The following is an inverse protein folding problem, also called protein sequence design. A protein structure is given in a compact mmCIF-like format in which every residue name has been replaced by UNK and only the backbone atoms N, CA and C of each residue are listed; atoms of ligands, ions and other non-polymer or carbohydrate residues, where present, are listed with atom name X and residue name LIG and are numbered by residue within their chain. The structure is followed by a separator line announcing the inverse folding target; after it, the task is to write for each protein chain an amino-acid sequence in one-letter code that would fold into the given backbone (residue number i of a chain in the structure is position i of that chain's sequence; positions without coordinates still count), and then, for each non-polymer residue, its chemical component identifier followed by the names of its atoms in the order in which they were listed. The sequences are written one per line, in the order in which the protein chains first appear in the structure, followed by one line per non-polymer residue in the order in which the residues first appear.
data_IF_603391879510
#
_entry.id   IF_603391879510
#
_cell.length_a   1.000
_cell.length_b   1.000
_cell.length_c   1.000
_cell.angle_alpha   90.00
_cell.angle_beta   90.00
_cell.angle_gamma   90.00
#
_symmetry.space_group_name_H-M   'P 1'
#
loop_
_entity.id
_entity.type
_entity.pdbx_description
1 polymer ?
#
# COMPACT_ATOMS: atom_id res chain seq x y z
N UNK A 1 17.25 -4.83 36.09
CA UNK A 1 17.05 -3.66 35.39
C UNK A 1 16.23 -4.43 34.36
N UNK A 2 14.55 -3.72 33.77
CA UNK A 2 13.98 -3.99 33.42
C UNK A 2 14.68 -3.32 31.56
N UNK A 3 14.58 -4.41 30.58
CA UNK A 3 14.74 -4.29 29.39
C UNK A 3 14.68 -3.09 28.65
N UNK A 4 15.19 -2.04 28.14
CA UNK A 4 14.69 -0.52 27.44
C UNK A 4 14.94 -0.77 26.06
N UNK A 5 13.61 -0.35 25.52
CA UNK A 5 13.82 -0.19 23.69
C UNK A 5 13.76 0.75 23.43
N UNK A 6 14.24 0.83 21.90
CA UNK A 6 14.34 1.84 20.93
C UNK A 6 13.67 1.34 19.86
N UNK A 7 12.59 2.15 19.33
CA UNK A 7 11.63 1.99 18.42
C UNK A 7 12.68 2.15 17.25
N UNK A 8 11.96 1.37 15.56
CA UNK A 8 13.20 1.32 14.91
C UNK A 8 12.71 2.89 14.13
N UNK A 9 13.56 3.51 12.76
CA UNK A 9 13.01 4.48 12.37
C UNK A 9 12.02 4.76 11.76
N UNK A 10 11.36 6.03 11.22
CA UNK A 10 9.84 5.72 10.80
C UNK A 10 10.24 5.74 9.48
N UNK A 11 9.41 5.40 8.59
CA UNK A 11 9.45 5.11 6.73
C UNK A 11 9.84 6.64 6.67
N UNK A 12 9.22 7.72 6.93
CA UNK A 12 9.60 8.72 6.38
C UNK A 12 11.30 8.99 6.55
N UNK A 13 11.17 8.72 7.74
CA UNK A 13 13.08 9.40 8.03
C UNK A 13 13.66 7.92 7.01
N UNK A 14 13.35 6.91 6.97
CA UNK A 14 14.02 5.81 6.00
C UNK A 14 14.00 6.58 4.62
N UNK A 15 12.74 7.05 4.32
CA UNK A 15 12.77 7.87 2.82
C UNK A 15 14.05 8.77 2.74
N UNK A 16 13.76 9.97 3.73
CA UNK A 16 15.04 11.38 3.73
C UNK A 16 16.41 10.10 3.85
N UNK A 17 16.52 9.49 4.71
CA UNK A 17 18.07 8.72 4.64
C UNK A 17 18.29 8.19 3.43
N UNK A 18 17.63 7.87 2.67
CA UNK A 18 17.72 6.59 1.25
C UNK A 18 18.33 7.51 0.19
N UNK A 19 19.55 6.93 -0.68
CA UNK A 19 20.16 7.20 -1.58
C UNK A 19 18.99 6.64 -2.71
N UNK A 20 18.03 6.19 -2.89
CA UNK A 20 17.27 5.27 -4.03
C UNK A 20 16.02 5.46 -3.73
N UNK A 21 15.10 5.51 -4.03
CA UNK A 21 13.25 5.31 -3.85
C UNK A 21 13.52 3.92 -3.32
N UNK A 22 11.90 3.40 -2.41
CA UNK A 22 12.56 2.63 -1.77
C UNK A 22 10.56 1.54 -2.77
N UNK A 23 11.41 0.96 -2.48
CA UNK A 23 10.18 -0.59 -3.09
C UNK A 23 9.91 -1.19 -2.48
N UNK A 24 8.60 -1.43 -2.76
CA UNK A 24 7.69 -2.48 -1.69
C UNK A 24 6.70 -2.84 -1.78
N UNK A 25 5.81 -3.86 -1.41
CA UNK A 25 4.70 -4.86 -1.87
C UNK A 25 3.73 -4.88 -0.83
N UNK A 26 2.47 -4.80 -1.19
CA UNK A 26 1.17 -5.65 -0.77
C UNK A 26 1.18 -6.73 0.26
N UNK A 27 0.60 -6.90 1.81
CA UNK A 27 0.28 -7.88 2.37
C UNK A 27 -0.92 -8.15 3.12
N UNK A 28 -1.55 -8.74 2.16
CA UNK A 28 -2.98 -8.64 1.76
C UNK A 28 -3.61 -10.14 2.40
N UNK A 29 -2.69 -11.09 2.50
CA UNK A 29 -3.42 -12.60 3.05
C UNK A 29 -3.90 -12.90 4.35
N UNK A 30 -3.39 -11.79 5.29
CA UNK A 30 -3.80 -12.12 6.79
C UNK A 30 -2.72 -13.12 7.62
N UNK A 31 -1.84 -13.62 6.89
CA UNK A 31 -1.24 -14.62 7.17
C UNK A 31 0.13 -13.98 7.77
N UNK A 32 0.93 -13.87 8.99
CA UNK A 32 1.90 -13.77 9.83
C UNK A 32 3.00 -14.69 8.90
N UNK A 33 3.07 -15.75 8.29
CA UNK A 33 3.96 -16.71 7.49
C UNK A 33 4.22 -15.76 6.21
N UNK A 34 3.34 -15.05 5.61
CA UNK A 34 3.27 -14.64 4.04
C UNK A 34 4.27 -13.26 4.75
N UNK A 35 3.89 -12.71 6.06
CA UNK A 35 4.18 -11.40 5.74
C UNK A 35 6.03 -11.63 6.33
N UNK A 36 6.39 -12.75 6.83
CA UNK A 36 7.97 -13.17 7.43
C UNK A 36 8.55 -13.09 5.82
N UNK A 37 8.08 -14.27 4.72
CA UNK A 37 8.16 -14.15 3.52
C UNK A 37 8.52 -13.11 2.83
N UNK A 38 7.76 -12.45 3.09
CA UNK A 38 7.47 -11.24 2.17
C UNK A 38 9.04 -10.08 2.98
N UNK A 39 8.74 -9.95 4.61
CA UNK A 39 9.89 -9.04 5.09
C UNK A 39 11.35 -9.69 4.43
N UNK A 40 11.16 -11.00 4.21
CA UNK A 40 12.78 -11.61 4.37
C UNK A 40 12.96 -11.53 2.53
N UNK A 41 12.48 -10.48 1.81
CA UNK A 41 12.78 -10.81 0.06
C UNK A 41 13.35 -9.77 0.00
N UNK A 42 13.98 -8.69 0.44
CA UNK A 42 14.76 -7.67 0.33
C UNK A 42 14.13 -6.70 -0.25
N UNK A 43 13.12 -6.66 -0.38
CA UNK A 43 12.19 -5.14 -0.87
C UNK A 43 12.58 -4.32 1.00
N UNK A 44 12.50 -3.10 0.71
CA UNK A 44 12.87 -1.88 1.76
C UNK A 44 11.35 -2.00 2.43
N UNK A 45 9.82 -1.85 2.16
CA UNK A 45 9.11 -1.82 2.92
C UNK A 45 8.00 -3.08 2.84
N UNK A 46 6.94 -3.23 3.47
CA UNK A 46 5.77 -3.78 2.96
C UNK A 46 4.32 -3.06 3.54
N UNK A 47 3.28 -3.21 3.01
CA UNK A 47 2.24 -2.57 3.64
C UNK A 47 0.80 -4.11 4.08
N UNK A 48 0.85 -3.67 5.12
CA UNK A 48 -0.38 -4.71 5.97
C UNK A 48 -1.57 -3.53 5.16
N UNK A 49 -2.01 -4.77 4.76
CA UNK A 49 -3.52 -4.59 4.09
C UNK A 49 -4.87 -4.28 5.30
N UNK A 50 -5.23 -3.12 5.77
CA UNK A 50 -6.58 -3.42 6.59
C UNK A 50 -7.55 -3.10 6.17
N UNK A 51 -7.81 -2.46 4.76
CA UNK A 51 -9.06 -1.77 3.95
C UNK A 51 -9.66 -3.23 3.16
N UNK A 52 -8.69 -3.57 2.33
CA UNK A 52 -9.53 -4.94 1.27
C UNK A 52 -8.49 -6.13 1.59
N UNK A 53 -8.49 -6.57 2.94
CA UNK A 53 -7.85 -7.64 3.05
C UNK A 53 -8.55 -8.38 4.36
N UNK A 54 -8.61 -9.62 4.35
CA UNK A 54 -9.05 -10.26 5.71
C UNK A 54 -8.62 -9.69 7.18
N UNK A 55 -8.08 -8.52 7.21
CA UNK A 55 -7.06 -8.46 8.28
C UNK A 55 -8.25 -7.15 9.33
N UNK A 56 -7.33 -7.94 10.63
CA UNK A 56 -8.33 -7.54 11.95
C UNK A 56 -6.81 -7.13 12.80
N UNK A 57 -7.24 -6.21 14.12
CA UNK A 57 -6.53 -6.04 14.91
C UNK A 57 -5.68 -6.73 15.66
N UNK A 58 -6.06 -8.21 15.62
CA UNK A 58 -4.89 -9.76 15.57
C UNK A 58 -3.91 -10.09 15.15
N UNK A 59 -4.85 -10.64 13.72
CA UNK A 59 -3.99 -10.18 12.38
C UNK A 59 -2.89 -9.79 12.40
N UNK A 60 -3.15 -7.96 12.11
CA UNK A 60 -1.94 -7.43 11.73
C UNK A 60 -0.59 -7.18 12.78
N UNK A 61 -1.50 -7.65 14.53
CA UNK A 61 -0.42 -7.47 15.52
C UNK A 61 0.35 -8.39 15.34
N UNK A 62 -0.37 -9.31 14.99
CA UNK A 62 0.71 -10.84 14.80
C UNK A 62 1.70 -11.06 13.40
N UNK A 63 1.24 -10.35 12.14
CA UNK A 63 2.29 -9.62 11.14
C UNK A 63 3.19 -8.62 11.36
N UNK A 64 2.99 -7.48 12.27
CA UNK A 64 4.08 -6.44 12.71
C UNK A 64 4.91 -7.74 13.78
N UNK A 65 4.24 -8.70 14.59
CA UNK A 65 5.80 -9.36 15.08
C UNK A 65 6.31 -10.23 14.42
N UNK A 66 5.79 -11.08 13.28
CA UNK A 66 6.62 -11.56 12.66
C UNK A 66 7.84 -11.03 11.77
N UNK A 67 7.32 -9.47 11.46
CA UNK A 67 8.14 -9.07 10.35
C UNK A 67 9.48 -8.05 11.32
N UNK A 68 9.06 -7.91 12.74
CA UNK A 68 9.84 -7.70 13.77
C UNK A 68 11.40 -7.71 13.75
N UNK A 69 11.47 -8.85 13.49
CA UNK A 69 12.79 -9.84 13.23
C UNK A 69 13.68 -8.67 11.99
N UNK A 70 13.18 -8.24 10.48
CA UNK A 70 13.50 -7.82 9.71
C UNK A 70 13.86 -6.38 9.69
N UNK A 71 14.72 -6.33 9.12
CA UNK A 71 15.11 -4.77 8.44
C UNK A 71 14.05 -4.09 7.42
N UNK A 72 12.93 -4.99 7.34
CA UNK A 72 12.11 -4.16 6.24
C UNK A 72 10.81 -2.70 6.93
N UNK A 73 10.56 -2.04 6.92
CA UNK A 73 9.74 -1.02 7.07
C UNK A 73 8.38 -1.52 6.80
N UNK A 74 7.28 -1.94 7.86
CA UNK A 74 6.34 -2.08 8.34
C UNK A 74 5.26 -0.77 8.06
N UNK A 75 4.75 -0.84 6.95
CA UNK A 75 3.25 0.36 6.50
C UNK A 75 1.95 -0.23 6.66
N UNK A 76 1.01 0.48 7.86
CA UNK A 76 -0.37 -0.94 8.15
C UNK A 76 -1.39 0.46 7.27
N UNK A 77 -2.04 0.29 6.10
CA UNK A 77 -2.92 0.72 6.24
C UNK A 77 -4.48 0.67 7.16
N UNK A 78 -5.03 1.22 7.44
CA UNK A 78 -5.88 1.70 8.27
C UNK A 78 -7.08 1.28 7.01
N UNK A 79 -8.48 0.54 7.85
CA UNK A 79 -9.48 0.84 7.06
C UNK A 79 -10.10 1.91 6.64
N UNK A 80 -10.48 2.62 7.30
CA UNK A 80 -10.78 4.48 6.94
C UNK A 80 -10.02 5.53 8.09
N UNK A 81 -10.68 7.01 7.73
CA UNK A 81 -9.88 7.90 8.82
C UNK A 81 -10.32 8.17 10.03
N UNK A 82 -10.85 6.98 10.74
CA UNK A 82 -11.00 7.35 12.17
C UNK A 82 -10.97 6.94 13.16
N UNK A 83 -11.17 8.09 14.18
CA UNK A 83 -9.90 8.32 15.67
C UNK A 83 -10.21 7.44 15.79
N UNK A 84 -11.03 6.19 16.57
CA UNK A 84 -11.11 5.29 17.37
C UNK A 84 -10.08 4.56 16.82
N UNK A 85 -10.57 4.09 15.42
CA UNK A 85 -9.58 2.99 14.24
C UNK A 85 -8.07 3.57 14.45
N UNK A 86 -7.56 4.76 14.19
CA UNK A 86 -6.18 5.45 14.33
C UNK A 86 -5.49 5.00 15.46
N UNK A 87 -6.51 5.18 16.75
CA UNK A 87 -5.96 4.70 17.82
C UNK A 87 -5.61 3.64 18.18
N UNK A 88 -6.94 2.40 17.88
CA UNK A 88 -6.15 1.38 18.15
C UNK A 88 -5.29 0.55 17.59
N UNK A 89 -4.94 1.25 15.85
CA UNK A 89 -3.25 0.91 15.52
C UNK A 89 -2.47 0.99 15.99
N UNK A 90 -2.43 2.52 15.83
CA UNK A 90 -1.39 2.79 16.75
C UNK A 90 -1.14 2.16 17.93
N UNK A 91 -1.75 1.84 18.80
CA UNK A 91 -1.85 0.83 20.09
C UNK A 91 -1.38 -0.18 20.20
N UNK A 92 -1.67 -1.07 18.85
CA UNK A 92 -0.99 -2.00 18.39
C UNK A 92 0.78 -1.79 17.87
N UNK A 93 1.26 -0.54 18.21
CA UNK A 93 2.44 -0.68 17.55
C UNK A 93 2.97 -0.38 16.28
N UNK A 94 2.21 0.26 15.81
CA UNK A 94 1.93 0.37 14.18
C UNK A 94 2.50 2.15 14.01
N UNK A 95 3.62 2.32 13.57
CA UNK A 95 4.69 3.46 13.86
C UNK A 95 4.94 4.36 12.16
N UNK A 96 4.39 3.45 11.14
CA UNK A 96 3.80 4.12 9.43
C UNK A 96 2.39 3.49 9.54
N UNK A 97 1.52 4.69 9.53
CA UNK A 97 0.08 4.63 9.05
C UNK A 97 0.12 5.18 7.40
N UNK A 98 -0.66 4.26 6.88
CA UNK A 98 -1.73 4.98 5.84
C UNK A 98 -3.00 5.08 6.09
N UNK A 99 -3.28 6.36 5.67
CA UNK A 99 -5.08 6.70 5.77
C UNK A 99 -5.85 6.74 4.00
N UNK A 100 -6.31 6.08 3.75
CA UNK A 100 -7.08 6.02 2.52
C UNK A 100 -8.17 7.04 2.52
N UNK A 101 -8.69 7.28 1.35
CA UNK A 101 -9.58 8.35 0.60
C UNK A 101 -9.72 9.55 1.58
N UNK A 102 -8.64 10.34 1.81
CA UNK A 102 -8.42 11.83 2.12
C UNK A 102 -8.68 12.65 1.24
N UNK A 103 -9.47 13.09 0.95
CA UNK A 103 -9.96 14.36 -0.42
C UNK A 103 -9.73 15.68 -0.30
N UNK A 104 -10.01 16.16 1.08
CA UNK A 104 -8.75 17.44 1.68
C UNK A 104 -7.99 18.19 2.42
N UNK A 105 -7.69 18.87 2.65
CA UNK A 105 -6.69 19.27 3.43
C UNK A 105 -7.59 19.18 5.09
N UNK A 106 -8.39 19.64 5.31
CA UNK A 106 -9.29 19.60 6.68
C UNK A 106 -9.44 18.49 6.60
N UNK A 107 -9.15 17.32 6.20
CA UNK A 107 -9.65 16.12 6.73
C UNK A 107 -8.45 15.53 6.75
N UNK A 108 -7.54 15.94 6.29
CA UNK A 108 -6.14 15.68 6.48
C UNK A 108 -5.71 15.99 8.03
N UNK A 109 -5.98 17.34 8.04
CA UNK A 109 -6.00 18.09 9.84
C UNK A 109 -6.49 17.22 10.92
N UNK A 110 -7.28 17.00 10.59
CA UNK A 110 -8.32 16.08 11.48
C UNK A 110 -7.72 14.61 11.57
N UNK A 111 -7.12 13.99 10.64
CA UNK A 111 -6.67 13.06 10.84
C UNK A 111 -4.83 13.19 11.48
N UNK A 112 -4.12 14.10 11.34
CA UNK A 112 -2.91 14.34 12.17
C UNK A 112 -3.81 14.50 13.72
N UNK A 113 -4.64 15.26 13.34
CA UNK A 113 -5.06 15.25 15.25
C UNK A 113 -5.10 14.09 15.62
N UNK A 114 -5.81 12.71 15.05
CA UNK A 114 -6.18 11.25 15.64
C UNK A 114 -4.89 10.83 15.97
N UNK A 115 -4.32 11.08 15.10
CA UNK A 115 -2.61 10.47 15.39
C UNK A 115 -1.74 10.87 16.79
N UNK A 116 -2.25 12.31 17.33
CA UNK A 116 -1.64 12.99 18.14
C UNK A 116 -2.19 12.99 19.81
N UNK A 117 -1.26 12.86 20.93
CA UNK A 117 -1.97 13.13 21.95
C UNK A 117 -2.32 14.40 22.07
N UNK A 118 -2.89 14.96 23.32
CA UNK A 118 -3.41 16.05 23.86
C UNK A 118 -1.88 16.25 24.28
N UNK A 119 -1.70 17.84 24.06
CA UNK A 119 -2.45 19.06 23.62
C UNK A 119 -2.54 19.20 21.93
N UNK A 120 -1.92 18.42 21.51
CA UNK A 120 -1.47 18.89 19.97
C UNK A 120 -2.82 18.02 19.21
N UNK A 121 -3.47 17.02 19.34
CA UNK A 121 -4.40 16.33 19.02
C UNK A 121 -5.50 16.05 20.25
N UNK A 122 -6.27 14.54 19.17
CA UNK A 122 -7.13 13.64 19.86
C UNK A 122 -7.20 11.98 20.05
N UNK A 123 -6.10 11.86 20.26
CA UNK A 123 -5.57 10.67 20.49
C UNK A 123 -5.56 10.09 21.80
N UNK A 124 -6.36 9.14 22.11
CA UNK A 124 -6.82 8.62 23.96
C UNK A 124 -5.34 8.44 24.39
N UNK A 125 -5.06 8.49 25.41
CA UNK A 125 -4.12 8.20 26.02
C UNK A 125 -4.06 6.41 26.96
N UNK A 126 -3.37 5.90 26.14
CA UNK A 126 -3.22 3.89 26.63
C UNK A 126 -2.09 3.49 26.95
N UNK A 127 -1.10 4.71 26.51
CA UNK A 127 0.58 4.21 26.36
C UNK A 127 1.41 3.38 27.38
N UNK A 128 0.42 3.26 28.08
CA UNK A 128 1.42 1.74 29.51
C UNK A 128 0.78 0.82 29.37
N UNK A 129 -0.24 0.66 29.02
CA UNK A 129 -1.04 -0.69 28.86
C UNK A 129 -0.81 -1.33 27.02
N UNK A 130 -0.27 -0.14 26.40
CA UNK A 130 -0.07 -0.88 24.48
C UNK A 130 1.08 -1.04 24.37
N UNK A 131 1.04 -1.55 23.23
CA UNK A 131 2.29 -2.17 22.50
C UNK A 131 3.05 -0.76 21.96
N UNK A 132 2.88 0.53 21.54
CA UNK A 132 3.18 1.13 21.11
C UNK A 132 3.98 1.57 22.17
N UNK A 133 4.14 1.53 23.41
CA UNK A 133 5.59 2.20 23.94
C UNK A 133 6.03 0.81 24.54
N UNK A 134 6.10 -0.21 23.96
CA UNK A 134 6.46 -1.65 24.36
C UNK A 134 5.75 -1.93 25.83
N UNK A 135 5.28 -1.22 26.79
CA UNK A 135 4.55 -1.26 27.78
C UNK A 135 5.50 -0.12 28.54
N UNK A 136 5.95 0.62 28.59
CA UNK A 136 6.49 1.65 29.45
C UNK A 136 8.22 1.10 29.07
N UNK A 137 8.40 0.35 28.12
CA UNK A 137 10.13 0.07 27.87
C UNK A 137 10.47 0.78 26.64
N UNK A 138 10.06 1.62 26.28
CA UNK A 138 10.52 3.22 25.16
C UNK A 138 10.42 4.11 26.61
N UNK A 139 11.72 4.53 26.23
CA UNK A 139 11.74 6.15 27.28
C UNK A 139 11.74 7.36 26.46
N UNK A 140 10.28 8.09 27.66
CA UNK A 140 9.85 9.53 27.16
C UNK A 140 8.67 9.21 26.47
N UNK A 141 8.27 7.97 26.20
CA UNK A 141 7.33 7.77 24.68
C UNK A 141 5.77 8.53 24.38
N UNK A 142 5.36 8.81 26.06
CA UNK A 142 4.47 10.42 25.55
C UNK A 142 4.95 11.55 25.32
N UNK A 143 6.37 12.14 25.99
CA UNK A 143 6.49 13.75 24.99
C UNK A 143 7.17 13.02 23.55
N UNK A 144 7.51 12.05 23.47
CA UNK A 144 7.85 11.84 21.86
C UNK A 144 7.31 10.94 21.06
N UNK A 145 6.04 10.66 21.22
CA UNK A 145 4.99 9.62 20.49
C UNK A 145 4.76 10.37 18.88
N UNK A 146 4.72 11.49 19.34
CA UNK A 146 4.24 12.00 17.54
C UNK A 146 5.92 11.74 16.54
N UNK A 147 6.70 11.89 17.09
CA UNK A 147 8.33 11.83 16.48
C UNK A 147 8.20 10.75 15.78
N UNK A 148 7.63 9.14 16.65
CA UNK A 148 7.94 8.01 16.44
C UNK A 148 6.85 7.49 15.33
N UNK A 149 6.19 8.46 14.87
CA UNK A 149 4.64 8.25 13.78
C UNK A 149 4.62 8.44 12.34
N UNK A 150 5.35 7.79 11.73
CA UNK A 150 4.72 8.41 9.88
C UNK A 150 3.29 8.70 9.59
N UNK A 151 3.11 9.91 9.16
CA UNK A 151 1.36 9.68 8.56
C UNK A 151 1.33 9.69 7.48
N UNK A 152 1.32 8.86 6.54
CA UNK A 152 0.90 8.88 4.85
C UNK A 152 -0.64 9.06 4.81
N UNK A 153 -0.80 9.60 3.74
CA UNK A 153 -2.45 9.57 3.49
C UNK A 153 -2.63 9.31 1.88
N UNK A 154 -3.70 9.16 1.60
CA UNK A 154 -3.78 8.16 0.24
C UNK A 154 -4.43 8.77 -0.73
N UNK A 155 -3.95 9.66 -1.92
CA UNK A 155 -4.73 10.63 -3.11
C UNK A 155 -5.14 9.52 -3.93
N UNK A 156 -7.24 9.19 -3.77
CA UNK A 156 -7.70 8.37 -4.90
C UNK A 156 -8.94 8.74 -5.19
N UNK A 157 -8.72 9.93 -5.38
CA UNK A 157 -9.96 10.47 -6.08
C UNK A 157 -9.79 11.42 -6.82
N UNK A 158 -11.07 12.25 -7.91
CA UNK A 158 -10.78 13.47 -8.44
C UNK A 158 -10.74 14.72 -7.61
N UNK A 159 -11.28 14.45 -6.26
CA UNK A 159 -11.73 15.70 -5.21
C UNK A 159 -10.17 15.54 -4.52
N UNK A 160 -9.58 14.39 -4.11
CA UNK A 160 -7.77 14.87 -3.30
C UNK A 160 -7.06 15.00 -4.43
N UNK A 161 -6.86 14.96 -5.87
CA UNK A 161 -6.30 15.66 -6.69
C UNK A 161 -6.49 16.81 -6.90
N UNK A 162 -7.69 17.80 -6.85
CA UNK A 162 -7.70 18.77 -6.69
C UNK A 162 -7.15 19.44 -5.38
N UNK A 163 -7.04 19.07 -4.77
CA UNK A 163 -6.96 19.22 -3.13
C UNK A 163 -5.30 19.29 -2.57
N UNK A 164 -4.77 18.14 -4.01
CA UNK A 164 -3.58 17.90 -3.01
C UNK A 164 -2.34 18.86 -2.39
N UNK A 165 -2.34 20.11 -3.22
CA UNK A 165 -1.06 20.82 -2.99
C UNK A 165 -1.57 21.37 -1.15
N UNK A 166 -2.77 21.15 -0.66
CA UNK A 166 -2.97 21.67 0.57
C UNK A 166 -3.15 20.73 1.50
N UNK A 167 -3.37 18.94 1.06
CA UNK A 167 -3.21 18.09 1.51
C UNK A 167 -2.08 18.14 1.58
N UNK A 168 -0.83 17.95 0.82
CA UNK A 168 0.55 18.12 1.04
C UNK A 168 1.09 18.82 2.19
N UNK A 169 0.73 20.45 2.30
CA UNK A 169 1.29 21.29 2.85
C UNK A 169 0.26 21.49 4.48
N UNK A 170 -0.08 20.28 4.64
CA UNK A 170 -0.96 20.26 5.93
C UNK A 170 0.21 19.73 6.96
N UNK A 171 0.56 20.23 7.54
CA UNK A 171 1.59 20.13 9.41
C UNK A 171 1.39 18.80 9.73
N UNK A 172 2.34 18.02 9.24
CA UNK A 172 2.22 16.51 10.38
C UNK A 172 1.64 15.09 9.16
N UNK A 173 1.25 15.59 7.63
CA UNK A 173 1.22 14.58 6.86
C UNK A 173 2.58 15.02 6.28
N UNK A 174 3.19 13.44 6.29
CA UNK A 174 4.43 12.80 6.43
C UNK A 174 5.15 12.51 4.94
N UNK A 175 3.49 12.12 3.95
CA UNK A 175 3.51 11.49 2.62
C UNK A 175 2.06 11.31 2.40
N UNK A 176 2.54 11.26 0.96
CA UNK A 176 1.26 10.70 0.29
C UNK A 176 1.74 9.57 -0.28
N UNK A 177 0.31 9.04 -0.73
CA UNK A 177 0.64 7.37 -1.44
C UNK A 177 -0.89 7.62 -2.43
N UNK A 178 -0.44 7.77 -3.85
CA UNK A 178 -1.26 7.46 -4.86
C UNK A 178 -1.89 6.35 -5.29
N UNK A 179 -3.48 6.28 -5.14
CA UNK A 179 -4.19 5.00 -5.38
C UNK A 179 -4.54 5.25 -7.08
N UNK A 180 -4.03 4.51 -7.68
CA UNK A 180 -4.72 4.40 -9.58
C UNK A 180 -6.04 3.81 -9.20
N UNK A 181 -6.05 2.95 -8.97
CA UNK A 181 -7.38 1.93 -9.15
C UNK A 181 -8.66 2.86 -8.47
N UNK A 182 -8.66 3.33 -7.27
CA UNK A 182 -9.75 4.47 -6.87
C UNK A 182 -10.02 5.49 -8.05
N UNK A 183 -8.43 6.26 -7.72
CA UNK A 183 -8.67 7.25 -8.91
C UNK A 183 -9.30 7.20 -10.01
N UNK A 184 -8.93 6.20 -10.79
CA UNK A 184 -9.54 5.87 -12.02
C UNK A 184 -11.26 5.66 -11.93
N UNK A 185 -11.53 5.07 -10.97
CA UNK A 185 -12.94 5.31 -10.54
C UNK A 185 -14.15 6.23 -10.44
N UNK A 186 -13.05 7.21 -9.66
CA UNK A 186 -13.49 8.54 -9.20
C UNK A 186 -13.70 9.51 -10.18
N UNK A 187 -12.67 9.61 -11.23
CA UNK A 187 -12.93 9.80 -12.37
C UNK A 187 -13.75 9.43 -13.59
N UNK A 188 -14.79 8.03 -13.24
CA UNK A 188 -15.42 7.44 -14.56
C UNK A 188 -14.61 6.95 -15.08
N UNK A 189 -13.32 6.48 -14.92
CA UNK A 189 -12.34 5.53 -15.47
C UNK A 189 -11.85 3.85 -14.77
N UNK A 190 -13.37 3.23 -14.29
CA UNK A 190 -13.32 1.93 -13.49
C UNK A 190 -12.26 1.29 -14.28
N UNK A 191 -11.42 0.61 -13.57
CA UNK A 191 -10.35 -0.33 -14.21
C UNK A 191 -9.94 -0.42 -15.29
N UNK A 192 -9.28 1.19 -15.54
CA UNK A 192 -8.68 2.06 -16.47
C UNK A 192 -7.60 2.53 -16.20
N UNK A 193 -6.45 2.32 -15.33
CA UNK A 193 -5.43 2.69 -14.24
C UNK A 193 -4.41 3.80 -15.51
N UNK A 194 -4.47 2.48 -16.38
CA UNK A 194 -3.05 2.99 -17.57
C UNK A 194 -4.08 4.08 -18.38
N UNK A 195 -4.77 4.79 -17.98
CA UNK A 195 -6.02 5.94 -19.06
C UNK A 195 -5.25 7.03 -18.64
N UNK A 196 -4.86 7.98 -20.02
CA UNK A 196 -4.01 8.81 -20.14
C UNK A 196 -4.03 10.34 -18.71
N UNK A 197 -5.48 10.46 -18.80
CA UNK A 197 -6.31 11.23 -18.08
C UNK A 197 -5.48 10.82 -16.37
N UNK A 198 -5.72 9.33 -16.45
CA UNK A 198 -5.64 9.01 -14.83
C UNK A 198 -3.77 9.13 -14.49
N UNK A 199 -3.43 9.15 -15.16
CA UNK A 199 -1.89 9.02 -15.54
C UNK A 199 -1.45 10.16 -15.08
N UNK A 200 -2.02 10.80 -16.14
CA UNK A 200 -1.91 12.38 -15.54
C UNK A 200 -2.24 13.07 -14.27
N UNK A 201 -3.33 12.24 -13.94
CA UNK A 201 -3.87 13.00 -12.39
C UNK A 201 -2.61 12.29 -11.71
N UNK A 202 -1.83 10.92 -11.70
CA UNK A 202 -1.41 10.96 -10.58
C UNK A 202 0.28 11.39 -10.46
N UNK A 203 0.67 11.83 -11.85
CA UNK A 203 1.99 12.66 -11.86
C UNK A 203 1.60 14.14 -11.45
N UNK A 204 0.54 14.65 -11.39
CA UNK A 204 0.03 15.77 -11.23
C UNK A 204 0.22 15.50 -9.79
N UNK A 205 -0.06 14.54 -8.86
CA UNK A 205 0.21 14.11 -7.40
C UNK A 205 1.92 14.34 -7.42
N UNK A 206 2.25 13.39 -7.70
CA UNK A 206 3.55 13.58 -7.60
C UNK A 206 4.25 14.30 -7.60
N UNK A 207 4.02 15.06 -8.56
CA UNK A 207 4.46 16.81 -9.08
C UNK A 207 4.22 17.73 -7.67
N UNK A 208 3.34 17.42 -7.39
CA UNK A 208 2.69 18.19 -6.22
C UNK A 208 3.20 18.10 -5.07
N UNK A 209 3.18 16.89 -4.55
CA UNK A 209 3.75 16.21 -3.61
C UNK A 209 5.84 17.07 -3.05
N UNK A 210 6.41 16.65 -4.42
CA UNK A 210 7.76 17.18 -4.86
C UNK A 210 7.64 18.53 -4.65
N UNK A 211 6.81 19.12 -5.29
CA UNK A 211 7.04 20.72 -4.87
C UNK A 211 6.68 21.29 -3.44
N UNK A 212 6.12 20.40 -3.20
CA UNK A 212 5.68 20.85 -1.38
C UNK A 212 7.10 20.41 -0.11
N UNK A 213 7.72 19.72 -0.80
CA UNK A 213 9.02 18.58 0.29
C UNK A 213 8.24 17.47 0.69
N UNK A 214 7.36 17.16 0.15
CA UNK A 214 6.64 15.66 0.46
C UNK A 214 6.92 14.40 -0.21
N UNK A 215 7.39 13.73 0.32
CA UNK A 215 7.53 11.72 -0.16
C UNK A 215 5.97 11.78 -0.67
N UNK A 216 6.51 11.25 -2.29
CA UNK A 216 5.03 10.57 -2.71
C UNK A 216 5.30 9.52 -3.03
N UNK A 217 4.52 8.21 -2.58
CA UNK A 217 4.31 6.97 -3.25
C UNK A 217 3.03 6.78 -4.17
N UNK A 218 3.63 5.56 -5.07
CA UNK A 218 2.13 5.12 -5.83
C UNK A 218 2.34 3.50 -6.24
N UNK A 219 1.03 3.00 -6.14
CA UNK A 219 0.76 1.57 -6.16
C UNK A 219 1.08 1.89 -7.54
N UNK A 220 1.74 0.56 -8.34
CA UNK A 220 2.19 0.15 -9.65
C UNK A 220 2.84 -1.00 -9.79
N UNK A 221 1.80 -2.03 -10.20
CA UNK A 221 2.23 -3.78 -10.65
C UNK A 221 2.79 -3.59 -12.12
N UNK A 222 2.69 -2.67 -12.70
CA UNK A 222 3.18 -2.77 -14.01
C UNK A 222 4.63 -2.05 -13.96
N UNK A 223 5.77 -3.08 -14.37
CA UNK A 223 6.70 -2.49 -14.40
C UNK A 223 7.00 -1.17 -15.42
N UNK A 224 6.56 -0.64 -16.14
CA UNK A 224 6.54 0.55 -16.99
C UNK A 224 6.03 1.68 -16.75
N UNK A 225 4.82 1.59 -15.35
CA UNK A 225 4.08 2.16 -14.94
C UNK A 225 5.20 2.96 -13.74
N UNK A 226 5.42 1.68 -12.65
CA UNK A 226 6.31 2.16 -11.67
C UNK A 226 7.72 3.05 -12.22
N UNK A 227 8.49 2.73 -13.13
CA UNK A 227 9.68 3.39 -13.50
C UNK A 227 9.03 5.03 -14.04
N UNK A 228 8.11 4.96 -14.91
CA UNK A 228 7.35 6.47 -15.05
C UNK A 228 7.38 6.92 -13.82
N UNK A 229 6.62 6.81 -13.05
CA UNK A 229 6.31 7.24 -11.96
C UNK A 229 7.59 7.47 -10.92
N UNK A 230 8.50 6.52 -10.76
CA UNK A 230 9.68 6.89 -10.21
C UNK A 230 10.71 8.21 -11.29
N UNK A 231 10.39 7.99 -12.39
CA UNK A 231 11.06 8.90 -13.10
C UNK A 231 10.82 10.38 -13.15
N UNK A 232 9.44 10.44 -12.38
CA UNK A 232 8.82 11.79 -11.81
C UNK A 232 8.44 11.78 -10.69
N UNK A 233 9.73 10.96 -10.20
CA UNK A 233 9.58 11.96 -8.50
C UNK A 233 9.54 11.29 -7.77
N UNK A 234 8.35 9.82 -7.74
CA UNK A 234 8.03 9.26 -6.34
C UNK A 234 9.29 8.81 -5.89
N UNK A 235 9.41 8.69 -4.41
CA UNK A 235 9.70 8.47 -3.74
C UNK A 235 10.25 7.52 -2.76
N UNK A 236 8.75 6.18 -3.33
CA UNK A 236 8.69 5.09 -3.04
C UNK A 236 7.28 4.46 -4.01
N UNK A 237 7.42 3.20 -4.24
CA UNK A 237 6.70 2.29 -4.74
C UNK A 237 6.31 1.16 -4.42
N UNK A 238 4.89 0.76 -4.56
CA UNK A 238 4.60 -0.59 -4.49
C UNK A 238 4.15 -1.24 -5.53
N UNK A 239 5.68 -2.49 -5.89
CA UNK A 239 4.76 -3.31 -6.78
C UNK A 239 4.37 -4.28 -7.45
N UNK A 240 3.83 -4.89 -6.42
CA UNK A 240 3.11 -6.35 -6.11
C UNK A 240 2.16 -6.42 -4.77
N UNK A 241 1.77 -7.37 -4.84
CA UNK A 241 0.90 -8.35 -3.68
C UNK A 241 0.90 -9.31 -3.66
N UNK A 242 1.67 -9.75 -2.47
CA UNK A 242 1.40 -11.27 -2.05
C UNK A 242 0.54 -12.31 -2.33
N UNK A 243 -0.69 -11.91 -2.56
CA UNK A 243 -2.37 -12.45 -2.43
C UNK A 243 -1.92 -12.96 -4.64
N UNK A 244 -1.57 -11.70 -5.39
CA UNK A 244 -1.07 -11.78 -6.59
C UNK A 244 -0.62 -12.66 -6.90
N UNK A 245 0.70 -12.58 -6.56
CA UNK A 245 2.17 -13.41 -6.64
C UNK A 245 1.77 -14.74 -6.80
N UNK A 246 1.02 -14.90 -5.46
CA UNK A 246 0.27 -16.53 -5.31
C UNK A 246 -0.26 -17.01 -6.11
N UNK A 247 -1.72 -16.35 -6.26
CA UNK A 247 -2.26 -16.85 -7.38
C UNK A 247 -2.11 -16.74 -9.42
N UNK A 248 -0.95 -15.72 -9.33
CA UNK A 248 -0.34 -16.07 -10.44
C UNK A 248 0.67 -17.39 -11.02
N UNK A 249 1.23 -17.27 -9.63
CA UNK A 249 2.47 -18.68 -9.53
C UNK A 249 1.99 -19.54 -10.08
N UNK A 250 0.66 -19.85 -9.10
CA UNK A 250 -0.04 -21.53 -9.16
C UNK A 250 -0.84 -21.57 -10.61
N UNK A 251 -1.53 -20.50 -10.76
CA UNK A 251 -1.92 -20.21 -12.31
C UNK A 251 -1.14 -20.76 -13.44
N UNK A 252 0.27 -20.30 -13.40
CA UNK A 252 1.16 -20.52 -14.32
C UNK A 252 1.98 -22.08 -14.37
N UNK A 253 1.53 -22.66 -12.67
CA UNK A 253 2.15 -24.08 -12.42
C UNK A 253 1.34 -25.09 -13.19
N UNK A 254 -0.13 -24.71 -12.93
CA UNK A 254 -1.25 -25.63 -13.70
C UNK A 254 -1.60 -25.63 -14.87
N UNK A 255 -1.19 -24.01 -16.08
CA UNK A 255 -0.92 -24.06 -16.88
C UNK A 255 0.47 -25.06 -18.09
N UNK A 256 0.92 -25.11 -16.91
CA UNK A 256 2.31 -25.92 -17.32
C UNK A 256 2.23 -27.55 -17.51
N UNK A 257 1.37 -27.84 -16.00
CA UNK A 257 1.40 -29.43 -15.96
C UNK A 257 0.58 -29.61 -16.15
N UNK A 258 -0.75 -29.13 -16.43
CA UNK A 258 -2.10 -29.40 -16.68
C UNK A 258 -3.09 -29.02 -17.93
N UNK A 259 -2.58 -27.81 -18.23
CA UNK A 259 -3.07 -27.00 -20.07
C UNK A 259 -2.72 -27.87 -20.78
N UNK A 260 -1.43 -28.72 -21.02
CA UNK A 260 -0.63 -29.40 -22.14
C UNK A 260 -1.59 -30.65 -22.29
N UNK A 261 -2.55 -30.90 -21.53
CA UNK A 261 -2.91 -32.15 -21.07
C UNK A 261 -4.37 -32.21 -21.66
N UNK A 262 -5.23 -31.33 -21.70
CA UNK A 262 -6.70 -30.74 -22.34
C UNK A 262 -7.35 -30.79 -23.55
N UNK A 263 -5.89 -30.92 -24.43
CA UNK A 263 -6.61 -30.84 -26.03
C UNK A 263 -6.42 -32.56 -26.97
N UNK A 264 -6.54 -33.57 -25.75
CA UNK A 264 -6.66 -34.65 -26.31
C UNK A 264 -8.12 -35.54 -26.14
N UNK A 265 -9.01 -35.53 -27.16
CA UNK A 265 -10.27 -36.55 -26.86
C UNK A 265 -11.43 -35.57 -26.56
N UNK A 266 -11.63 -34.85 -27.82
CA UNK A 266 -13.37 -34.85 -27.60
C UNK A 266 -13.64 -35.76 -28.70
N UNK A 267 -14.70 -36.92 -28.53
CA UNK A 267 -14.79 -37.87 -29.46
C UNK A 267 -15.44 -37.30 -30.30
N UNK A 268 -15.38 -37.35 -32.04
CA UNK A 268 -15.34 -36.93 -32.78
C UNK A 268 -16.91 -36.75 -33.17
N UNK A 269 -17.96 -36.21 -33.62
CA UNK A 269 -19.42 -36.13 -33.84
C UNK A 269 -19.27 -36.94 -35.55
N UNK A 270 -19.53 -37.80 -36.49
CA UNK A 270 -19.54 -37.98 -37.74
C UNK A 270 -20.15 -37.76 -38.40
N UNK A 271 -20.46 -36.52 -38.61
CA UNK A 271 -21.65 -35.75 -39.92
C UNK A 271 -21.36 -34.85 -40.81
N UNK A 272 -20.88 -34.84 -41.49
CA UNK A 272 -21.76 -33.29 -42.29
C UNK A 272 -21.20 -31.96 -42.84
N UNK A 273 -20.39 -31.89 -44.00
CA UNK A 273 -20.34 -30.73 -45.38
C UNK A 273 -19.89 -29.59 -45.40
N UNK A 274 -19.03 -29.20 -45.52
CA UNK A 274 -18.56 -28.21 -46.84
C UNK A 274 -19.00 -26.85 -46.27
N UNK A 275 -17.93 -26.27 -46.50
CA UNK A 275 -17.73 -24.52 -46.65
C UNK A 275 -17.02 -23.61 -46.16
N UNK A 276 -15.74 -23.91 -47.02
CA UNK A 276 -14.40 -22.53 -46.71
C UNK A 276 -14.88 -21.30 -46.36
N UNK A 277 -13.76 -20.70 -45.65
CA UNK A 277 -13.07 -19.48 -45.99
C UNK A 277 -12.46 -19.09 -44.91
N UNK A 278 -11.25 -18.57 -45.78
CA UNK A 278 -9.99 -18.08 -45.24
C UNK A 278 -10.28 -16.80 -44.42
N UNK A 279 -9.50 -16.42 -42.91
CA UNK A 279 -9.07 -15.46 -42.68
C UNK A 279 -8.54 -15.31 -41.40
N UNK A 280 -7.53 -14.73 -41.18
CA UNK A 280 -6.85 -14.33 -40.58
C UNK A 280 -6.38 -14.29 -39.15
N UNK A 281 -5.33 -14.91 -39.29
CA UNK A 281 -4.40 -14.83 -37.54
C UNK A 281 -4.32 -13.34 -37.13
N UNK A 282 -4.93 -13.63 -35.83
CA UNK A 282 -4.96 -12.67 -34.93
C UNK A 282 -4.15 -13.34 -33.66
N UNK A 283 -2.87 -12.57 -33.56
CA UNK A 283 -2.16 -12.95 -32.04
C UNK A 283 -2.32 -12.57 -31.23
N UNK A 284 -3.17 -12.64 -30.46
CA UNK A 284 -3.99 -12.56 -29.20
C UNK A 284 -3.78 -12.98 -28.03
N UNK A 285 -2.45 -12.33 -28.00
CA UNK A 285 -1.44 -12.55 -26.21
C UNK A 285 -2.44 -11.64 -25.15
N UNK A 286 -3.57 -11.91 -24.93
CA UNK A 286 -4.52 -11.37 -24.58
C UNK A 286 -3.71 -11.40 -23.24
N UNK A 287 -2.89 -10.53 -22.40
CA UNK A 287 -2.55 -10.12 -21.05
C UNK A 287 -3.81 -9.71 -19.67
N UNK A 288 -4.42 -10.78 -18.95
CA UNK A 288 -5.36 -10.06 -18.40
C UNK A 288 -4.73 -8.79 -17.14
N UNK A 289 -5.60 -7.84 -17.24
CA UNK A 289 -4.85 -6.89 -16.12
C UNK A 289 -4.98 -7.53 -14.89
N UNK A 290 -3.38 -7.32 -14.40
CA UNK A 290 -3.18 -7.87 -12.90
C UNK A 290 -3.46 -6.55 -11.63
N UNK A 291 -4.72 -6.67 -11.10
CA UNK A 291 -5.40 -5.91 -9.69
C UNK A 291 -3.89 -5.50 -9.22
#
# INVERSE_FOLDING_TARGET
MPIRLTLPPTFAARIDEADRPQVGMWVCSGSPLVAEIAAGSGLDWVLIDGEHSPNGLESILAQLQAIGAYPVAPVVRVPFGDTVVIKQFLDLGVQNLLVPMVDSAEQAAEIVRAVRYPTGGVRGVGSSLARASRWNRVDDYLARASSTISLLVQIESAAAVADVEAIAATPGVDGLFVGPADLAASMGRLGQQSHPEVVEAVLASIRAGVAAGVPVGVNAFVAADAERYLEAGASFVAVGADVALLARASEALADRFIGASGTADAPGDPAGGSGGLAAGADDGTGERPSY
#
